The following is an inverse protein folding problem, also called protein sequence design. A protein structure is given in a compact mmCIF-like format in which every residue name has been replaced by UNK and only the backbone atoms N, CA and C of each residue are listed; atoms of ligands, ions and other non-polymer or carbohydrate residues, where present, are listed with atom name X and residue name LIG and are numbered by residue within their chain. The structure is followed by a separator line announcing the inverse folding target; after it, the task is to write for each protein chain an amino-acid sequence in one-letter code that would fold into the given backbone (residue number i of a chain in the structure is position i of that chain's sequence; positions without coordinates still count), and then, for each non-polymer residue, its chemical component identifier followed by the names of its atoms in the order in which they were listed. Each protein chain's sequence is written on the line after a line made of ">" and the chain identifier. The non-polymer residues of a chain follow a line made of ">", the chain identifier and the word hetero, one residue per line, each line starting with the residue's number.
data_IF_289018269555
#
_entry.id   IF_289018269555
#
_cell.length_a   1.000
_cell.length_b   1.000
_cell.length_c   1.000
_cell.angle_alpha   90.00
_cell.angle_beta   90.00
_cell.angle_gamma   90.00
#
_symmetry.space_group_name_H-M   'P 1'
#
loop_
_entity.id
_entity.type
_entity.pdbx_description
1 polymer ?
#
# COMPACT_ATOMS: atom_id res chain seq x y z
N UNK A 1 4.48 -10.31 -27.73
CA UNK A 1 3.54 -11.04 -26.26
C UNK A 1 3.37 -9.59 -25.30
N UNK A 2 1.63 -9.02 -24.81
CA UNK A 2 1.70 -8.75 -24.33
C UNK A 2 1.89 -9.08 -22.96
N UNK A 3 2.63 -8.37 -22.27
CA UNK A 3 2.99 -8.91 -20.73
C UNK A 3 1.38 -8.48 -20.08
N UNK A 4 0.36 -9.67 -19.39
CA UNK A 4 -0.67 -9.07 -18.77
C UNK A 4 0.07 -9.02 -17.40
N UNK A 5 -0.41 -8.04 -16.67
CA UNK A 5 -0.68 -7.72 -15.41
C UNK A 5 -1.28 -8.67 -14.74
N UNK A 6 -0.47 -9.76 -13.54
CA UNK A 6 -0.97 -10.48 -12.92
C UNK A 6 -0.44 -9.98 -11.02
N UNK A 7 -2.03 -9.90 -10.96
CA UNK A 7 -2.15 -9.55 -9.41
C UNK A 7 -1.67 -10.23 -8.21
N UNK A 8 -1.55 -11.39 -8.80
CA UNK A 8 -1.14 -12.59 -7.56
C UNK A 8 0.04 -12.59 -7.60
N UNK A 9 0.47 -12.58 -8.35
CA UNK A 9 2.41 -12.55 -8.79
C UNK A 9 2.86 -11.76 -7.95
N UNK A 10 2.24 -9.78 -8.60
CA UNK A 10 2.52 -9.13 -7.66
C UNK A 10 2.39 -9.07 -5.78
N UNK A 11 1.25 -9.58 -5.32
CA UNK A 11 0.67 -10.06 -4.14
C UNK A 11 1.97 -10.30 -3.35
N UNK A 12 2.73 -11.76 -4.04
CA UNK A 12 3.14 -12.07 -3.31
C UNK A 12 5.15 -11.57 -3.28
N UNK A 13 5.26 -10.47 -4.37
CA UNK A 13 6.39 -10.29 -4.64
C UNK A 13 6.40 -8.90 -3.12
N UNK A 14 4.80 -7.69 -2.74
CA UNK A 14 4.37 -7.23 -2.15
C UNK A 14 4.59 -7.69 -0.95
N UNK A 15 4.01 -8.19 -0.37
CA UNK A 15 3.65 -9.11 0.55
C UNK A 15 5.56 -9.58 1.52
N UNK A 16 6.37 -9.65 0.94
CA UNK A 16 7.79 -10.01 1.25
C UNK A 16 8.33 -8.71 1.45
N UNK A 17 8.01 -7.63 1.10
CA UNK A 17 8.58 -6.37 1.40
C UNK A 17 7.88 -5.68 2.26
N UNK A 18 6.20 -5.87 2.79
CA UNK A 18 5.38 -4.71 3.66
C UNK A 18 4.63 -5.21 4.82
N UNK A 19 4.83 -7.37 5.12
CA UNK A 19 4.56 -7.73 5.92
C UNK A 19 5.90 -8.55 6.72
N UNK A 20 5.37 -8.09 8.35
CA UNK A 20 6.44 -9.10 8.72
C UNK A 20 5.69 -9.53 9.82
N UNK A 21 4.70 -11.07 10.24
CA UNK A 21 4.13 -11.73 10.96
C UNK A 21 2.57 -11.15 10.72
N UNK A 22 2.33 -10.93 11.84
CA UNK A 22 1.35 -9.75 11.61
C UNK A 22 0.94 -8.02 11.81
N UNK A 23 2.46 -7.70 11.78
CA UNK A 23 3.21 -6.27 11.44
C UNK A 23 2.89 -6.35 9.63
N UNK A 24 2.28 -4.50 9.60
CA UNK A 24 2.23 -3.95 7.67
C UNK A 24 3.37 -3.05 8.15
N UNK A 25 3.88 -2.51 7.17
CA UNK A 25 4.54 -1.50 6.43
C UNK A 25 3.85 -0.19 6.80
N UNK A 26 4.23 0.88 6.70
CA UNK A 26 3.65 2.29 6.38
C UNK A 26 4.39 2.99 6.68
N UNK A 27 4.15 3.99 5.78
CA UNK A 27 4.87 5.01 5.46
C UNK A 27 4.94 6.24 6.20
N UNK A 28 3.46 6.41 6.56
CA UNK A 28 3.33 7.86 7.52
C UNK A 28 2.21 7.32 8.69
N UNK A 29 2.83 7.56 9.69
CA UNK A 29 2.24 7.30 11.20
C UNK A 29 1.21 8.02 11.85
N UNK A 30 0.20 7.81 12.23
CA UNK A 30 -0.61 8.92 13.66
C UNK A 30 -0.56 9.79 12.75
N UNK A 31 -1.71 10.10 11.72
CA UNK A 31 -2.07 11.06 11.51
C UNK A 31 -3.67 11.48 11.98
N UNK A 32 -3.91 12.82 12.46
CA UNK A 32 -5.30 13.12 12.94
C UNK A 32 -5.80 13.61 11.40
N UNK A 33 -7.23 12.65 11.63
CA UNK A 33 -8.20 13.55 10.45
C UNK A 33 -9.11 13.66 11.10
N UNK A 34 -10.04 14.83 10.32
CA UNK A 34 -11.32 15.54 10.29
C UNK A 34 -12.36 14.60 10.33
N UNK A 35 -12.32 13.75 9.92
CA UNK A 35 -13.25 12.69 9.46
C UNK A 35 -13.98 11.37 11.31
N UNK A 36 -15.07 11.06 10.80
CA UNK A 36 -15.13 9.96 11.83
C UNK A 36 -15.54 10.58 13.21
N UNK A 37 -15.62 11.94 13.54
CA UNK A 37 -15.49 12.18 14.57
C UNK A 37 -13.71 12.77 15.64
N UNK A 38 -12.91 12.54 14.62
CA UNK A 38 -11.48 12.53 14.81
C UNK A 38 -11.22 11.23 14.63
N UNK A 39 -9.93 10.65 13.50
CA UNK A 39 -9.42 9.65 13.42
C UNK A 39 -8.21 9.77 13.52
N UNK A 40 -7.11 8.75 14.38
CA UNK A 40 -5.88 8.37 14.10
C UNK A 40 -6.05 7.25 12.66
N UNK A 41 -4.66 7.88 11.76
CA UNK A 41 -5.20 7.30 10.28
C UNK A 41 -3.51 7.07 10.28
N UNK A 42 -2.89 5.87 9.70
CA UNK A 42 -1.92 5.58 9.17
C UNK A 42 -1.79 5.24 7.07
N UNK A 43 -0.98 5.47 6.14
CA UNK A 43 -0.80 5.25 4.83
C UNK A 43 0.07 4.19 4.99
N UNK A 44 -0.51 3.09 4.22
CA UNK A 44 0.15 1.55 4.20
C UNK A 44 1.51 1.93 2.99
N UNK A 45 2.38 1.25 2.84
CA UNK A 45 2.83 1.06 1.72
C UNK A 45 2.74 -0.07 1.06
N UNK A 46 2.82 -0.50 -0.55
CA UNK A 46 2.40 -1.12 -1.41
C UNK A 46 1.29 -1.77 -1.83
N UNK A 47 0.89 -1.77 -2.94
CA UNK A 47 -0.34 -2.24 -3.66
C UNK A 47 -0.21 -3.03 -5.06
N UNK A 48 -0.76 -4.49 -4.76
CA UNK A 48 -1.05 -5.54 -5.69
C UNK A 48 -1.65 -4.92 -6.77
N UNK A 49 -2.30 -3.22 -6.92
CA UNK A 49 -2.88 -3.10 -8.02
C UNK A 49 -1.72 -1.63 -8.54
N UNK A 50 -1.95 -1.10 -9.50
CA UNK A 50 -1.45 -0.40 -10.59
C UNK A 50 -2.48 0.63 -10.94
N UNK A 51 -3.41 1.16 -9.78
CA UNK A 51 -4.60 2.08 -10.64
C UNK A 51 -3.56 2.96 -11.01
N UNK A 52 -4.11 3.97 -12.11
CA UNK A 52 -3.45 4.89 -13.27
C UNK A 52 -3.67 6.40 -12.45
N UNK A 53 -5.08 6.22 -11.25
CA UNK A 53 -5.29 7.12 -10.79
C UNK A 53 -4.81 7.59 -8.86
N UNK A 54 -4.04 6.53 -8.68
CA UNK A 54 -3.62 6.10 -7.13
C UNK A 54 -2.90 7.41 -6.74
N UNK A 55 -3.66 8.00 -5.56
CA UNK A 55 -2.65 9.08 -4.82
C UNK A 55 -1.81 8.31 -4.28
N UNK A 56 -1.27 7.65 -3.75
CA UNK A 56 -0.52 6.96 -3.11
C UNK A 56 1.04 7.24 -3.63
N UNK A 57 1.15 6.96 -5.18
CA UNK A 57 2.09 7.51 -6.06
C UNK A 57 3.75 6.28 -5.58
N UNK A 58 4.63 7.47 -5.32
CA UNK A 58 5.84 6.13 -4.57
C UNK A 58 6.01 5.77 -3.68
N UNK A 59 5.46 5.69 -2.29
CA UNK A 59 5.06 4.76 -1.38
C UNK A 59 4.32 3.23 -2.19
N UNK A 60 3.63 3.45 -3.11
CA UNK A 60 3.07 2.06 -3.42
C UNK A 60 3.88 1.40 -4.54
N UNK A 61 5.05 2.39 -5.74
CA UNK A 61 5.59 2.21 -6.52
C UNK A 61 7.42 1.44 -6.02
N UNK A 62 7.32 1.98 -4.44
CA UNK A 62 8.88 1.71 -3.74
C UNK A 62 8.98 1.81 -2.76
N UNK A 63 7.76 0.69 -2.16
CA UNK A 63 7.22 0.15 -1.11
C UNK A 63 8.34 0.05 0.36
#
# INVERSE_FOLDING_TARGET
>A
MAVHFDALKLSEAIEKIVVRGVERKYYRLVRGGRWYGGIATADCCGCNLRCVFCWSGAPRDHP
#
